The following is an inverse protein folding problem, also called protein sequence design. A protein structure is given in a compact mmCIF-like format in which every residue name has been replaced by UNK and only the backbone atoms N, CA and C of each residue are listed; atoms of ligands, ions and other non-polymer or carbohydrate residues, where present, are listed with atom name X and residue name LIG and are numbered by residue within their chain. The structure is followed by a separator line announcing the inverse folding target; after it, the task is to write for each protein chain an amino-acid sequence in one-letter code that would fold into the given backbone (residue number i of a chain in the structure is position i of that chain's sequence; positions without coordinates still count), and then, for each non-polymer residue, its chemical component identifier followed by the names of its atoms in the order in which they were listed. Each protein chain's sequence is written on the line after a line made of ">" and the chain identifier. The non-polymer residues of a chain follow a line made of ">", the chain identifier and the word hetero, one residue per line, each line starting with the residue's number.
data_IF_550685744070
#
_entry.id   IF_550685744070
#
_cell.length_a   1.000
_cell.length_b   1.000
_cell.length_c   1.000
_cell.angle_alpha   90.00
_cell.angle_beta   90.00
_cell.angle_gamma   90.00
#
_symmetry.space_group_name_H-M   'P 1'
#
loop_
_entity.id
_entity.type
_entity.pdbx_description
1 polymer ?
#
# COMPACT_ATOMS: atom_id res chain seq x y z
N UNK A 1 -77.75 -0.88 -2.61
CA UNK A 1 -76.38 -0.60 -3.05
C UNK A 1 -75.38 -0.82 -1.78
N UNK A 2 -74.74 -1.91 -2.18
CA UNK A 2 -73.17 -1.41 -1.06
C UNK A 2 -71.96 -0.38 -1.72
N UNK A 3 -71.69 -0.28 -0.97
CA UNK A 3 -70.50 1.04 -1.09
C UNK A 3 -69.21 -0.07 -1.55
N UNK A 4 -68.14 0.44 -2.59
CA UNK A 4 -67.09 0.25 -3.10
C UNK A 4 -66.08 -0.24 -2.15
N UNK A 5 -64.76 -0.98 -1.91
CA UNK A 5 -64.09 -1.27 -0.77
C UNK A 5 -62.86 0.00 -1.64
N UNK A 6 -62.10 0.47 -0.88
CA UNK A 6 -60.90 1.60 -0.49
C UNK A 6 -59.36 1.41 -1.10
N UNK A 7 -59.29 1.74 -1.53
CA UNK A 7 -57.76 1.83 -1.88
C UNK A 7 -56.64 0.47 -1.48
N UNK A 8 -55.89 0.55 -2.46
CA UNK A 8 -55.05 -0.51 -2.55
C UNK A 8 -53.52 0.20 -1.92
N UNK A 9 -52.90 -0.24 -0.72
CA UNK A 9 -52.23 0.65 -0.34
C UNK A 9 -50.82 -0.30 -0.97
N UNK A 10 -49.78 0.64 -1.67
CA UNK A 10 -48.43 0.78 -1.84
C UNK A 10 -47.55 -0.02 -0.73
N UNK A 11 -47.19 -0.95 -1.27
CA UNK A 11 -46.24 -2.06 -0.56
C UNK A 11 -45.07 -0.77 -0.44
N UNK A 12 -44.59 -0.64 0.29
CA UNK A 12 -43.64 -0.28 1.31
C UNK A 12 -42.21 -0.61 0.88
N UNK A 13 -41.41 -0.17 0.59
CA UNK A 13 -40.20 -0.83 0.09
C UNK A 13 -39.47 -1.09 0.95
N UNK A 14 -39.33 -2.47 1.48
CA UNK A 14 -38.55 -2.54 2.21
C UNK A 14 -36.99 -2.17 2.47
N UNK A 15 -36.73 -1.59 3.37
CA UNK A 15 -35.16 -0.90 3.14
C UNK A 15 -34.16 -2.42 3.65
N UNK A 16 -33.23 -2.51 2.49
CA UNK A 16 -32.92 -3.92 2.47
C UNK A 16 -32.01 -4.00 3.98
N UNK A 17 -31.91 -5.07 4.53
CA UNK A 17 -31.11 -5.83 5.77
C UNK A 17 -29.57 -4.74 5.35
N UNK A 18 -29.14 -3.94 6.84
CA UNK A 18 -27.60 -3.84 6.43
C UNK A 18 -26.70 -5.21 6.17
N UNK A 19 -25.64 -4.63 5.01
CA UNK A 19 -25.03 -5.66 4.63
C UNK A 19 -24.06 -6.67 5.30
N UNK A 20 -23.96 -7.97 5.12
CA UNK A 20 -23.04 -8.46 5.97
C UNK A 20 -21.57 -8.07 6.51
N UNK A 21 -20.76 -8.79 7.01
CA UNK A 21 -19.34 -8.62 7.59
C UNK A 21 -18.70 -8.34 5.87
N UNK A 22 -18.97 -9.62 5.67
CA UNK A 22 -18.07 -10.10 4.05
C UNK A 22 -18.31 -9.37 2.87
N UNK A 23 -19.66 -8.83 3.20
CA UNK A 23 -20.10 -7.94 2.11
C UNK A 23 -19.94 -6.41 2.30
N UNK A 24 -19.90 -5.87 3.23
CA UNK A 24 -19.28 -4.51 3.72
C UNK A 24 -17.44 -4.77 3.10
N UNK A 25 -17.04 -5.84 3.53
CA UNK A 25 -15.40 -5.84 3.45
C UNK A 25 -15.28 -5.95 2.18
N UNK A 26 -15.92 -6.69 0.85
CA UNK A 26 -16.25 -6.83 -0.56
C UNK A 26 -16.33 -5.35 -1.22
N UNK A 27 -17.31 -4.47 -0.53
CA UNK A 27 -17.54 -3.29 -1.25
C UNK A 27 -16.49 -2.45 -0.86
N UNK A 28 -15.87 -2.42 0.40
CA UNK A 28 -14.87 -1.61 1.04
C UNK A 28 -13.18 -1.89 -0.24
N UNK A 29 -13.51 -2.93 -0.57
CA UNK A 29 -12.19 -3.39 -1.22
C UNK A 29 -12.34 -2.92 -2.93
N UNK A 30 -13.44 -3.13 -3.17
CA UNK A 30 -14.18 -2.38 -4.51
C UNK A 30 -13.83 -0.79 -4.35
N UNK A 31 -14.38 0.20 -3.56
CA UNK A 31 -13.87 1.47 -3.63
C UNK A 31 -12.65 1.74 -3.28
N UNK A 32 -11.92 0.79 -2.62
CA UNK A 32 -10.16 1.40 -3.07
C UNK A 32 -9.62 1.12 -4.39
N UNK A 33 -9.86 -0.66 -4.82
CA UNK A 33 -9.73 -0.75 -6.30
C UNK A 33 -10.25 0.24 -7.23
N UNK A 34 -11.20 0.97 -7.04
CA UNK A 34 -11.72 2.37 -8.19
C UNK A 34 -10.71 3.29 -8.02
N UNK A 35 -10.66 3.49 -6.74
CA UNK A 35 -10.04 4.86 -6.21
C UNK A 35 -8.19 4.85 -6.66
N UNK A 36 -7.70 3.45 -6.25
CA UNK A 36 -6.77 3.45 -7.06
C UNK A 36 -5.88 3.36 -8.53
N UNK A 37 -7.32 2.72 -9.41
CA UNK A 37 -6.82 2.59 -10.68
C UNK A 37 -7.11 4.54 -11.13
N UNK A 38 -8.18 5.18 -10.44
CA UNK A 38 -8.14 6.41 -11.38
C UNK A 38 -6.91 7.29 -10.87
N UNK A 39 -6.63 7.04 -9.83
CA UNK A 39 -5.72 7.70 -9.29
C UNK A 39 -4.41 7.50 -10.13
N UNK A 40 -4.08 6.80 -10.39
CA UNK A 40 -3.10 5.96 -11.48
C UNK A 40 -3.39 7.15 -12.80
N UNK A 41 -4.65 6.76 -12.89
CA UNK A 41 -5.04 7.13 -14.45
C UNK A 41 -5.08 8.79 -14.70
N UNK A 42 -5.28 9.31 -13.75
CA UNK A 42 -5.62 10.97 -14.16
C UNK A 42 -5.23 11.58 -12.67
N UNK A 43 -4.71 10.89 -11.66
CA UNK A 43 -4.41 11.85 -10.33
C UNK A 43 -5.13 11.41 -9.48
N UNK A 44 -4.56 12.15 -7.65
CA UNK A 44 -5.79 12.44 -6.97
C UNK A 44 -7.04 13.42 -7.06
N UNK A 45 -5.96 14.49 -7.54
CA UNK A 45 -6.81 15.87 -7.25
C UNK A 45 -7.84 15.92 -8.19
N UNK A 46 -8.07 15.27 -9.58
CA UNK A 46 -8.72 15.33 -10.90
C UNK A 46 -9.76 13.82 -10.81
N UNK A 47 -9.49 13.13 -9.47
CA UNK A 47 -10.55 12.29 -9.15
C UNK A 47 -11.63 12.37 -8.60
N UNK A 48 -13.19 12.79 -8.84
CA UNK A 48 -14.07 12.92 -7.75
C UNK A 48 -14.75 11.38 -7.19
N UNK A 49 -15.51 12.23 -6.57
CA UNK A 49 -15.68 11.19 -5.65
C UNK A 49 -17.06 10.16 -6.56
N UNK A 50 -17.62 10.71 -6.86
CA UNK A 50 -18.70 10.78 -8.51
C UNK A 50 -17.60 9.57 -9.28
N UNK A 51 -16.75 9.84 -9.97
CA UNK A 51 -15.99 8.76 -10.69
C UNK A 51 -15.52 7.59 -9.93
N UNK A 52 -15.27 7.20 -8.69
CA UNK A 52 -14.86 6.34 -7.42
C UNK A 52 -16.43 5.49 -7.65
N UNK A 53 -16.96 6.38 -6.77
CA UNK A 53 -18.44 5.19 -6.39
C UNK A 53 -19.08 4.72 -8.40
N UNK A 54 -18.39 5.24 -9.46
CA UNK A 54 -19.37 5.01 -10.89
C UNK A 54 -18.34 3.63 -10.97
N UNK A 55 -17.34 4.05 -10.80
CA UNK A 55 -16.00 2.36 -11.27
C UNK A 55 -16.29 1.75 -10.07
N UNK A 56 -16.78 1.74 -9.04
CA UNK A 56 -17.06 0.67 -7.95
C UNK A 56 -18.42 0.00 -8.29
N UNK A 57 -19.26 0.66 -9.01
CA UNK A 57 -20.60 -0.11 -9.16
C UNK A 57 -21.29 0.87 -7.90
N UNK A 58 -21.27 1.81 -7.43
CA UNK A 58 -21.85 2.09 -6.12
C UNK A 58 -22.77 3.38 -6.39
N UNK A 59 -23.56 3.99 -5.35
CA UNK A 59 -24.16 5.07 -5.55
C UNK A 59 -23.22 5.69 -4.45
N UNK A 60 -23.07 7.10 -4.75
CA UNK A 60 -22.29 8.31 -3.95
C UNK A 60 -22.19 7.99 -2.67
N UNK A 61 -23.79 7.65 -2.34
CA UNK A 61 -24.46 7.94 -0.81
C UNK A 61 -23.25 6.67 -0.12
N UNK A 62 -23.33 5.38 -1.31
CA UNK A 62 -22.43 4.02 -0.83
C UNK A 62 -20.97 4.55 -0.10
N UNK A 63 -20.34 5.63 -0.84
CA UNK A 63 -18.92 5.80 -0.79
C UNK A 63 -18.89 6.62 0.90
N UNK A 64 -19.80 8.02 0.94
CA UNK A 64 -19.80 8.27 2.11
C UNK A 64 -20.29 7.44 3.21
N UNK A 65 -20.77 6.31 3.25
CA UNK A 65 -20.83 5.33 4.29
C UNK A 65 -19.37 4.76 4.54
N UNK A 66 -18.22 4.72 4.28
CA UNK A 66 -17.39 3.89 4.41
C UNK A 66 -16.13 5.07 4.70
N UNK A 67 -16.24 6.52 3.75
CA UNK A 67 -15.00 7.38 3.57
C UNK A 67 -15.70 8.82 3.89
N UNK A 68 -15.56 9.76 4.64
CA UNK A 68 -16.07 11.27 5.12
C UNK A 68 -15.68 12.26 3.78
N UNK A 69 -14.62 11.76 3.42
CA UNK A 69 -13.81 12.70 2.13
C UNK A 69 -12.86 11.73 1.12
N UNK A 70 -12.27 12.74 0.19
CA UNK A 70 -11.44 11.78 -0.47
C UNK A 70 -10.08 11.74 0.07
N UNK A 71 -9.69 12.67 1.34
CA UNK A 71 -8.12 12.13 2.19
C UNK A 71 -8.69 10.85 2.97
N UNK A 72 -9.98 10.85 3.24
CA UNK A 72 -9.50 9.22 4.19
C UNK A 72 -9.64 8.30 3.77
N UNK A 73 -10.23 8.48 2.01
CA UNK A 73 -9.87 7.09 1.08
C UNK A 73 -8.83 7.52 0.56
N UNK A 74 -7.85 8.25 0.38
CA UNK A 74 -6.40 8.27 -0.09
C UNK A 74 -5.44 7.53 1.42
N UNK A 75 -5.88 8.28 2.87
CA UNK A 75 -5.18 7.47 3.60
C UNK A 75 -5.54 6.11 4.04
N UNK A 76 -6.47 5.38 4.28
CA UNK A 76 -7.16 4.43 3.72
C UNK A 76 -6.23 3.33 2.76
N UNK A 77 -6.31 3.87 1.80
CA UNK A 77 -5.45 3.28 0.20
C UNK A 77 -3.76 3.28 0.45
N UNK A 78 -3.60 4.33 1.53
CA UNK A 78 -1.97 4.21 1.87
C UNK A 78 -1.83 3.21 2.83
N UNK A 79 -2.78 2.89 3.79
CA UNK A 79 -2.71 1.43 4.75
C UNK A 79 -2.93 1.08 4.07
N UNK A 80 -3.68 0.26 3.20
CA UNK A 80 -3.73 -1.06 2.46
C UNK A 80 -2.20 -1.11 1.86
N UNK A 81 -1.89 -0.38 0.81
CA UNK A 81 -0.66 -0.43 0.17
C UNK A 81 -0.02 -0.76 1.53
N UNK A 82 0.65 -0.41 2.59
CA UNK A 82 1.72 -0.18 3.07
C UNK A 82 1.97 -1.88 4.20
N UNK A 83 0.21 -2.52 4.42
CA UNK A 83 0.13 -3.51 4.71
C UNK A 83 0.19 -4.54 3.71
N UNK A 84 -0.21 -4.36 2.54
CA UNK A 84 0.21 -5.68 1.77
C UNK A 84 1.83 -5.49 1.12
N UNK A 85 2.31 -5.08 1.62
CA UNK A 85 4.05 -4.71 1.08
C UNK A 85 4.31 -5.54 2.66
N UNK A 86 4.15 -5.18 3.95
CA UNK A 86 4.40 -5.51 4.98
C UNK A 86 4.38 -7.59 5.13
N UNK A 87 3.37 -7.42 4.47
CA UNK A 87 2.98 -8.76 4.46
C UNK A 87 3.44 -9.60 3.18
N UNK A 88 4.23 -8.97 2.16
CA UNK A 88 5.16 -9.95 1.25
C UNK A 88 6.33 -9.57 1.45
N UNK A 89 6.96 -8.91 2.46
CA UNK A 89 8.14 -9.05 3.01
C UNK A 89 8.02 -9.83 3.86
N UNK A 90 7.44 -9.96 4.63
CA UNK A 90 7.46 -10.69 6.04
C UNK A 90 7.44 -12.23 5.94
N UNK A 91 6.11 -12.63 4.85
CA UNK A 91 6.60 -14.16 4.07
C UNK A 91 7.61 -14.47 3.02
N UNK A 92 8.17 -13.34 2.65
CA UNK A 92 9.35 -13.65 2.24
C UNK A 92 10.78 -13.51 3.14
N UNK A 93 10.98 -13.12 4.31
CA UNK A 93 12.02 -13.71 5.46
C UNK A 93 11.33 -14.53 5.81
N UNK A 94 10.15 -15.35 6.10
CA UNK A 94 9.58 -16.38 6.87
C UNK A 94 10.07 -17.64 6.22
N UNK A 95 10.20 -17.35 4.51
CA UNK A 95 10.76 -18.22 3.97
C UNK A 95 12.39 -18.72 4.43
N UNK A 96 12.86 -17.85 4.40
CA UNK A 96 14.70 -18.05 4.66
C UNK A 96 14.43 -18.76 6.35
N UNK A 97 15.54 -19.84 6.40
CA UNK A 97 16.08 -20.23 7.86
C UNK A 97 16.21 -18.96 8.73
N UNK A 98 15.58 -19.16 9.75
CA UNK A 98 15.79 -17.91 10.84
C UNK A 98 16.94 -17.21 11.30
N UNK A 99 18.00 -18.36 11.49
CA UNK A 99 19.18 -17.95 11.40
C UNK A 99 20.40 -17.20 9.99
N UNK A 100 19.60 -17.69 8.98
CA UNK A 100 20.36 -16.43 7.66
C UNK A 100 20.21 -15.79 7.36
N UNK A 101 20.90 -14.96 8.14
CA UNK A 101 20.28 -13.32 8.15
C UNK A 101 20.00 -12.45 6.95
N UNK A 102 21.42 -13.40 6.08
CA UNK A 102 22.16 -12.41 4.54
C UNK A 102 21.42 -13.16 3.82
N UNK A 103 20.57 -14.01 4.22
CA UNK A 103 19.17 -14.85 3.03
C UNK A 103 18.07 -13.97 3.29
N UNK A 104 17.92 -13.42 4.72
CA UNK A 104 16.55 -12.90 4.74
C UNK A 104 16.53 -11.06 4.29
N UNK A 105 17.51 -10.78 4.68
CA UNK A 105 18.16 -9.30 4.19
C UNK A 105 17.75 -8.89 2.35
N UNK A 106 18.29 -10.60 1.94
CA UNK A 106 18.50 -10.52 0.37
C UNK A 106 16.91 -10.55 -0.03
N UNK A 107 15.97 -11.29 0.81
CA UNK A 107 14.68 -11.63 0.58
C UNK A 107 13.42 -10.46 0.71
N UNK A 108 14.20 -9.81 1.97
CA UNK A 108 13.61 -8.22 2.09
C UNK A 108 13.74 -7.16 1.10
N UNK A 109 14.75 -7.24 0.22
CA UNK A 109 15.52 -6.42 -0.61
C UNK A 109 14.79 -6.72 -1.64
N UNK A 110 14.82 -7.94 -1.94
CA UNK A 110 14.27 -7.95 -3.20
C UNK A 110 12.76 -8.51 -3.73
N UNK A 111 11.79 -8.58 -1.89
CA UNK A 111 10.44 -8.39 -2.39
C UNK A 111 10.56 -7.22 -2.46
N UNK A 112 10.91 -6.16 -1.73
CA UNK A 112 11.38 -4.78 -1.59
C UNK A 112 10.64 -4.27 -3.00
N UNK A 113 11.99 -4.32 -4.16
CA UNK A 113 12.36 -4.07 -5.02
C UNK A 113 11.12 -4.69 -6.05
N UNK A 114 10.66 -5.96 -6.21
CA UNK A 114 9.80 -6.37 -6.89
C UNK A 114 8.39 -5.98 -6.70
N UNK A 115 7.96 -5.57 -5.55
CA UNK A 115 6.83 -4.83 -5.35
C UNK A 115 6.73 -3.22 -5.78
N UNK A 116 7.83 -2.66 -5.62
CA UNK A 116 8.27 -1.40 -5.95
C UNK A 116 7.54 -1.31 -7.47
N UNK A 117 8.86 -1.79 -8.31
CA UNK A 117 8.42 -1.51 -9.90
C UNK A 117 7.27 -2.56 -10.11
N UNK A 118 6.61 -3.14 -9.77
CA UNK A 118 4.88 -3.72 -9.71
C UNK A 118 4.31 -2.81 -9.56
N UNK A 119 4.06 -2.09 -9.02
CA UNK A 119 3.14 -0.70 -8.31
C UNK A 119 3.93 0.53 -8.50
N UNK A 120 4.70 0.84 -8.81
CA UNK A 120 5.32 2.39 -8.85
C UNK A 120 4.40 3.44 -9.28
N UNK A 121 3.88 3.47 -10.09
CA UNK A 121 2.27 3.78 -10.48
C UNK A 121 1.60 4.49 -9.52
N UNK A 122 1.11 3.35 -8.60
CA UNK A 122 0.25 3.66 -8.10
C UNK A 122 0.79 4.26 -6.68
N UNK A 123 2.19 3.80 -6.38
CA UNK A 123 2.87 4.90 -5.43
C UNK A 123 3.27 5.81 -5.57
N UNK A 124 3.64 6.62 -7.06
CA UNK A 124 3.86 7.94 -7.11
C UNK A 124 2.58 8.16 -6.67
N UNK A 125 1.45 8.20 -7.40
CA UNK A 125 0.33 8.75 -7.51
C UNK A 125 -0.47 8.48 -5.70
N UNK A 126 -0.33 8.11 -4.67
CA UNK A 126 -0.63 8.20 -3.42
C UNK A 126 0.39 8.85 -2.55
N UNK A 127 1.58 8.53 -2.77
CA UNK A 127 2.92 8.91 -1.43
C UNK A 127 3.52 10.31 -2.26
N UNK A 128 3.70 10.53 -3.58
CA UNK A 128 4.57 11.96 -4.33
C UNK A 128 3.70 12.77 -4.47
N UNK A 129 2.20 12.57 -4.88
CA UNK A 129 1.52 13.94 -6.05
C UNK A 129 1.57 15.45 -4.89
N UNK A 130 2.05 15.76 -5.40
CA UNK A 130 2.62 17.03 -5.22
C UNK A 130 1.61 18.00 -4.51
N UNK A 131 0.34 17.81 -4.71
CA UNK A 131 -0.84 18.72 -5.10
C UNK A 131 -1.33 18.23 -3.46
N UNK A 132 -1.25 16.84 -3.10
CA UNK A 132 -1.45 16.24 -1.80
C UNK A 132 -0.70 15.83 -0.96
N UNK A 133 0.95 15.85 -1.22
CA UNK A 133 1.50 15.81 -0.28
C UNK A 133 2.52 16.79 0.87
N UNK A 134 1.32 17.46 1.59
CA UNK A 134 2.45 18.40 2.52
C UNK A 134 3.09 17.74 3.53
N UNK A 135 3.84 16.99 3.35
CA UNK A 135 5.48 15.98 4.34
C UNK A 135 4.90 14.79 4.45
N UNK A 136 4.68 14.08 3.59
CA UNK A 136 3.87 12.47 3.70
C UNK A 136 5.29 11.77 4.74
N UNK A 137 6.21 11.88 5.65
CA UNK A 137 6.93 11.52 6.52
C UNK A 137 6.08 9.99 7.18
N UNK A 138 5.00 9.77 7.49
CA UNK A 138 4.40 8.84 8.51
C UNK A 138 4.32 7.57 7.36
N UNK A 139 4.19 7.94 5.93
CA UNK A 139 3.34 6.55 5.70
C UNK A 139 4.82 5.39 4.88
N UNK A 140 6.11 6.37 5.31
CA UNK A 140 7.24 5.43 4.73
C UNK A 140 7.56 4.65 5.72
N UNK A 141 7.37 5.09 6.60
CA UNK A 141 8.30 5.02 8.43
C UNK A 141 7.78 3.34 8.33
N UNK A 142 6.63 2.72 7.87
CA UNK A 142 6.82 1.28 8.02
C UNK A 142 7.38 0.33 7.43
N UNK A 143 7.72 0.70 6.40
CA UNK A 143 9.58 -0.03 5.60
C UNK A 143 10.56 0.38 6.21
N UNK A 144 10.99 1.06 6.73
CA UNK A 144 11.57 1.65 7.37
C UNK A 144 11.40 1.27 9.06
N UNK A 145 10.89 0.91 9.85
CA UNK A 145 10.70 0.13 10.71
C UNK A 145 10.81 -1.35 10.52
N UNK A 146 10.38 -2.02 9.43
CA UNK A 146 10.44 -3.25 8.90
C UNK A 146 12.41 -3.75 8.52
N UNK A 147 12.74 -2.95 8.03
CA UNK A 147 14.23 -3.12 7.87
C UNK A 147 15.00 -2.92 8.79
N UNK A 148 15.00 -1.90 9.67
CA UNK A 148 15.22 -1.24 11.24
C UNK A 148 15.06 -2.58 12.22
N UNK A 149 14.20 -3.05 11.87
CA UNK A 149 13.83 -4.46 12.85
C UNK A 149 14.53 -5.45 12.36
N UNK A 150 14.96 -5.94 11.20
CA UNK A 150 16.04 -6.79 10.35
C UNK A 150 17.43 -6.57 10.96
N UNK A 151 17.68 -5.72 11.03
CA UNK A 151 18.53 -4.88 11.11
C UNK A 151 19.54 -4.94 12.63
N UNK A 152 18.16 -5.01 13.44
CA UNK A 152 18.62 -4.82 14.79
C UNK A 152 18.64 -6.30 15.35
N UNK A 153 17.86 -7.03 14.52
CA UNK A 153 18.11 -8.90 15.59
C UNK A 153 19.28 -9.34 14.61
N UNK A 154 19.77 -8.92 13.32
CA UNK A 154 20.96 -9.54 13.09
C UNK A 154 22.00 -8.76 13.61
N UNK A 155 22.27 -7.75 13.68
CA UNK A 155 23.22 -7.15 14.91
C UNK A 155 23.25 -7.90 16.19
N UNK A 156 22.08 -7.78 16.84
CA UNK A 156 21.81 -8.81 18.30
C UNK A 156 22.40 -10.17 18.35
N UNK A 157 22.20 -11.25 17.14
CA UNK A 157 22.27 -12.23 16.94
C UNK A 157 24.23 -12.29 16.52
N UNK A 158 24.77 -11.14 16.61
CA UNK A 158 26.53 -11.05 16.01
C UNK A 158 26.81 -11.53 14.26
N UNK A 159 25.51 -11.38 13.40
CA UNK A 159 25.93 -11.49 12.47
C UNK A 159 26.06 -10.47 11.57
N UNK A 160 25.86 -9.01 11.91
CA UNK A 160 26.52 -7.60 11.48
C UNK A 160 26.78 -6.66 12.26
N UNK A 161 27.60 -6.02 12.19
CA UNK A 161 28.18 -4.63 13.01
C UNK A 161 27.23 -3.58 12.80
N UNK A 162 25.92 -3.34 13.27
CA UNK A 162 25.58 -2.09 13.08
C UNK A 162 24.71 -1.50 14.56
N UNK A 163 25.81 -0.32 14.63
CA UNK A 163 25.22 0.56 15.82
C UNK A 163 23.95 1.25 15.64
N UNK A 164 23.54 2.20 14.61
CA UNK A 164 22.10 2.53 14.72
C UNK A 164 21.53 2.08 13.73
N UNK A 165 20.41 0.94 14.15
CA UNK A 165 19.85 0.17 13.10
C UNK A 165 18.76 0.92 12.29
N UNK A 166 18.16 1.90 13.35
CA UNK A 166 16.93 2.67 12.54
C UNK A 166 17.63 4.10 11.35
N UNK A 167 18.76 4.37 12.06
CA UNK A 167 19.36 5.52 10.88
C UNK A 167 20.26 4.78 9.45
N UNK A 168 20.19 3.62 9.94
CA UNK A 168 21.11 2.68 8.50
C UNK A 168 19.33 2.27 7.89
N UNK A 169 18.47 1.57 8.16
CA UNK A 169 17.76 1.37 7.25
C UNK A 169 16.86 2.49 7.17
N UNK A 170 16.94 4.02 7.68
CA UNK A 170 16.34 4.81 6.84
C UNK A 170 17.11 5.58 5.47
N UNK A 171 18.70 5.21 5.74
CA UNK A 171 19.36 5.71 4.59
C UNK A 171 19.81 4.48 3.40
N UNK A 172 19.47 2.87 4.01
CA UNK A 172 19.38 2.19 2.76
C UNK A 172 17.65 1.86 2.23
N UNK A 173 16.97 2.39 2.60
CA UNK A 173 15.53 2.25 2.20
C UNK A 173 15.42 3.68 1.41
N UNK A 174 16.21 4.99 1.42
CA UNK A 174 16.17 6.29 0.97
C UNK A 174 16.88 5.63 -0.42
N UNK A 175 17.79 5.49 -0.05
CA UNK A 175 18.85 5.15 -1.28
C UNK A 175 18.53 4.43 -2.37
N UNK A 176 17.48 3.09 -1.88
CA UNK A 176 16.85 1.92 -2.75
C UNK A 176 16.17 2.44 -3.43
N UNK A 177 15.14 3.26 -2.42
CA UNK A 177 14.33 4.34 -3.19
C UNK A 177 14.56 5.25 -4.72
N UNK A 178 15.78 5.74 -4.32
CA UNK A 178 16.29 6.72 -5.65
C UNK A 178 17.16 6.21 -6.42
N UNK A 179 17.32 5.02 -6.69
CA UNK A 179 17.85 3.88 -7.36
C UNK A 179 17.00 3.39 -8.31
N UNK A 180 15.67 3.25 -7.42
CA UNK A 180 14.26 2.19 -8.31
C UNK A 180 13.56 3.45 -9.40
N UNK A 181 13.65 4.73 -8.86
CA UNK A 181 13.37 6.21 -9.45
C UNK A 181 14.12 6.24 -10.43
N UNK A 182 15.51 6.50 -10.16
CA UNK A 182 16.38 6.86 -11.12
C UNK A 182 16.17 5.84 -12.19
N UNK A 183 16.17 4.30 -11.72
CA UNK A 183 16.48 2.91 -13.01
C UNK A 183 14.80 3.16 -13.75
N UNK A 184 13.99 3.60 -13.45
CA UNK A 184 12.39 3.91 -14.17
C UNK A 184 12.56 5.32 -15.03
N UNK A 185 12.93 6.21 -14.33
CA UNK A 185 13.01 7.38 -15.23
C UNK A 185 13.85 7.39 -16.33
N UNK A 186 15.23 6.35 -16.37
CA UNK A 186 15.84 6.28 -17.48
C UNK A 186 15.49 4.91 -18.24
N UNK A 187 14.46 4.10 -18.08
CA UNK A 187 14.36 2.92 -18.64
C UNK A 187 15.28 2.02 -18.73
N UNK A 188 16.22 1.97 -17.87
CA UNK A 188 17.63 1.00 -17.26
C UNK A 188 16.60 -0.31 -17.13
N UNK A 189 17.87 -1.43 -17.39
CA UNK A 189 16.76 -2.73 -17.51
C UNK A 189 17.40 -2.82 -15.88
N UNK A 190 15.99 -3.58 -15.23
CA UNK A 190 15.56 -3.09 -13.61
C UNK A 190 16.33 -5.12 -13.22
N UNK A 191 16.55 -5.67 -14.41
CA UNK A 191 16.06 -7.25 -13.83
C UNK A 191 17.78 -7.71 -12.74
N UNK A 192 18.64 -6.81 -13.00
CA UNK A 192 19.74 -7.00 -12.18
C UNK A 192 20.01 -6.15 -10.79
N UNK A 193 18.92 -4.73 -10.91
CA UNK A 193 18.92 -4.20 -9.43
C UNK A 193 18.83 -4.93 -8.09
N UNK A 194 18.26 -5.46 -7.97
CA UNK A 194 17.61 -6.13 -6.24
C UNK A 194 19.37 -6.80 -6.15
N UNK A 195 19.73 -7.58 -6.83
CA UNK A 195 20.82 -8.39 -6.61
C UNK A 195 21.62 -7.22 -6.79
N UNK A 196 21.94 -6.13 -7.26
CA UNK A 196 23.04 -5.05 -7.51
C UNK A 196 22.78 -4.35 -5.47
N UNK A 197 21.55 -4.22 -5.58
CA UNK A 197 21.59 -3.28 -4.04
C UNK A 197 21.43 -4.51 -2.88
N UNK A 198 21.48 -5.90 -3.13
CA UNK A 198 21.31 -6.54 -2.00
C UNK A 198 23.16 -7.16 -1.88
N UNK A 199 23.95 -6.32 -2.71
CA UNK A 199 25.39 -6.73 -2.53
C UNK A 199 25.49 -5.39 -1.57
N UNK A 200 25.47 -4.18 -2.07
CA UNK A 200 25.43 -2.80 -1.33
C UNK A 200 25.20 -3.16 0.12
N UNK A 201 23.81 -3.75 0.26
CA UNK A 201 23.28 -3.82 1.80
C UNK A 201 24.26 -4.36 2.51
N UNK A 202 24.72 -5.70 1.92
CA UNK A 202 25.81 -6.82 2.82
C UNK A 202 26.90 -6.35 2.77
N UNK A 203 27.76 -4.82 2.21
CA UNK A 203 28.55 -4.70 2.29
C UNK A 203 28.50 -3.42 4.07
N UNK A 204 27.28 -2.63 3.58
CA UNK A 204 27.15 -1.63 4.28
C UNK A 204 26.62 -2.41 6.20
N UNK A 205 26.19 -3.43 6.37
CA UNK A 205 25.72 -4.47 7.25
C UNK A 205 27.25 -4.97 7.61
N UNK A 206 28.12 -5.05 7.25
CA UNK A 206 29.63 -5.54 7.55
C UNK A 206 30.34 -4.61 8.02
N UNK A 207 30.56 -3.50 7.65
CA UNK A 207 31.73 -2.46 7.46
C UNK A 207 32.24 -1.63 8.63
#
# INVERSE_FOLDING_TARGET
>A
MPPLPTTLSRPSRLAGAPPGPRQRDLRLASLLDAAAALFVEKGVMATSIEDIAERAGCAKSTFYHYFHDRAAMLEALRGRYSQRFSDLVDAAMDACAPQDWDARLAAWTHATVDEYLATYLLHDAIFHDPEVCQRCVISEEAFVVSLAALLRQGAEAGAWSIEEPVTSAAFMFHGLHGLLDEAIAKAEDTASLAERVTRLFGQLVRS
#
